data_IF_589028736384
#
_entry.id   IF_589028736384
#
_cell.length_a   1.000
_cell.length_b   1.000
_cell.length_c   1.000
_cell.angle_alpha   90.00
_cell.angle_beta   90.00
_cell.angle_gamma   90.00
#
_symmetry.space_group_name_H-M   'P 1'
#
loop_
_entity.id
_entity.type
_entity.pdbx_description
1 polymer ?
#
# COMPACT_ATOMS: atom_id res chain seq x y z
N UNK A 1 -13.91 -13.15 -56.23
CA UNK A 1 -13.69 -12.61 -54.76
C UNK A 1 -14.28 -14.07 -54.20
N UNK A 2 -13.23 -14.29 -53.23
CA UNK A 2 -13.47 -15.58 -52.20
C UNK A 2 -13.00 -14.71 -50.78
N UNK A 3 -14.20 -14.27 -50.02
CA UNK A 3 -13.90 -13.62 -48.77
C UNK A 3 -13.00 -14.68 -47.69
N UNK A 4 -12.08 -14.98 -47.35
CA UNK A 4 -10.95 -15.80 -46.13
C UNK A 4 -11.54 -15.00 -45.27
N UNK A 5 -12.82 -15.74 -44.49
CA UNK A 5 -12.83 -15.38 -43.17
C UNK A 5 -11.62 -15.78 -42.03
N UNK A 6 -11.02 -14.73 -42.13
CA UNK A 6 -10.02 -14.79 -40.69
C UNK A 6 -10.87 -15.10 -39.39
N UNK A 7 -10.75 -16.13 -39.15
CA UNK A 7 -11.41 -16.71 -37.98
C UNK A 7 -10.84 -15.99 -36.75
N UNK A 8 -11.45 -15.48 -35.88
CA UNK A 8 -11.29 -14.49 -34.60
C UNK A 8 -10.51 -15.63 -33.50
N UNK A 9 -9.48 -15.73 -33.07
CA UNK A 9 -9.36 -16.39 -31.82
C UNK A 9 -10.25 -16.63 -30.93
N UNK A 10 -10.34 -17.93 -30.36
CA UNK A 10 -11.32 -17.62 -29.70
C UNK A 10 -10.87 -17.32 -28.25
N UNK A 11 -11.43 -16.82 -26.73
CA UNK A 11 -10.46 -16.74 -25.61
C UNK A 11 -9.91 -17.59 -25.10
N UNK A 12 -9.86 -18.61 -25.60
CA UNK A 12 -9.29 -19.74 -24.90
C UNK A 12 -7.52 -19.82 -25.29
N UNK A 13 -7.54 -19.55 -26.86
CA UNK A 13 -6.71 -19.37 -27.68
C UNK A 13 -6.08 -17.57 -27.26
N UNK A 14 -6.51 -16.91 -26.77
CA UNK A 14 -5.70 -15.58 -26.39
C UNK A 14 -5.61 -15.35 -24.76
N UNK A 15 -5.80 -16.27 -24.31
CA UNK A 15 -5.67 -16.81 -22.79
C UNK A 15 -4.31 -17.89 -22.50
N UNK A 16 -4.23 -18.61 -23.38
CA UNK A 16 -3.07 -19.16 -24.26
C UNK A 16 -2.15 -18.99 -24.52
N UNK A 17 -2.26 -17.66 -25.72
CA UNK A 17 -0.84 -16.97 -25.96
C UNK A 17 -0.08 -15.96 -24.66
N UNK A 18 -0.98 -15.46 -24.08
CA UNK A 18 -0.39 -14.90 -22.90
C UNK A 18 0.75 -15.84 -21.65
N UNK A 19 0.05 -16.82 -21.93
CA UNK A 19 1.04 -18.18 -21.21
C UNK A 19 2.55 -17.86 -22.25
N UNK A 20 2.85 -18.04 -23.15
CA UNK A 20 3.52 -18.63 -24.25
C UNK A 20 4.68 -16.94 -24.05
N UNK A 21 6.14 -16.92 -23.66
CA UNK A 21 6.56 -16.35 -23.66
C UNK A 21 7.27 -15.30 -22.29
N UNK A 22 6.92 -15.14 -21.20
CA UNK A 22 6.96 -14.66 -19.91
C UNK A 22 8.26 -15.12 -19.15
N UNK A 23 9.62 -14.72 -19.90
CA UNK A 23 10.92 -15.38 -19.04
C UNK A 23 10.43 -15.64 -17.53
N UNK A 24 11.32 -16.39 -16.84
CA UNK A 24 10.64 -16.36 -15.54
C UNK A 24 10.98 -15.20 -14.37
N UNK A 25 12.29 -14.51 -15.11
CA UNK A 25 12.26 -13.31 -14.59
C UNK A 25 10.77 -12.43 -14.41
N UNK A 26 10.59 -12.00 -15.53
CA UNK A 26 9.18 -11.25 -16.00
C UNK A 26 7.92 -11.93 -14.76
N UNK A 27 7.70 -13.26 -15.18
CA UNK A 27 7.12 -13.68 -13.66
C UNK A 27 7.09 -13.13 -12.16
N UNK A 28 8.60 -12.95 -11.83
CA UNK A 28 8.74 -12.77 -10.55
C UNK A 28 8.62 -11.10 -10.44
N UNK A 29 8.64 -10.27 -11.63
CA UNK A 29 8.79 -9.01 -11.50
C UNK A 29 7.29 -8.25 -11.01
N UNK A 30 6.37 -9.35 -11.93
CA UNK A 30 5.07 -9.01 -12.38
C UNK A 30 4.69 -9.70 -10.27
N UNK A 31 4.74 -10.53 -10.01
CA UNK A 31 4.53 -11.48 -8.85
C UNK A 31 5.23 -10.15 -7.45
N UNK A 32 6.02 -9.26 -8.18
CA UNK A 32 6.57 -8.72 -7.00
C UNK A 32 6.28 -7.66 -7.19
N UNK A 33 5.71 -6.87 -7.87
CA UNK A 33 4.88 -5.97 -8.68
C UNK A 33 3.63 -6.05 -7.89
N UNK A 34 3.32 -7.21 -7.99
CA UNK A 34 1.45 -7.16 -7.27
C UNK A 34 1.54 -7.27 -6.00
N UNK A 35 2.59 -8.08 -4.91
CA UNK A 35 2.74 -8.26 -3.64
C UNK A 35 3.19 -6.24 -3.50
N UNK A 36 3.69 -5.99 -3.89
CA UNK A 36 3.77 -4.49 -3.14
C UNK A 36 2.81 -3.48 -3.46
N UNK A 37 1.77 -3.82 -4.76
CA UNK A 37 0.79 -2.95 -4.34
C UNK A 37 0.07 -2.91 -3.03
N UNK A 38 0.07 -4.20 -3.09
CA UNK A 38 -0.67 -4.83 -1.52
C UNK A 38 -0.24 -4.29 -0.50
N UNK A 39 1.04 -3.96 -0.62
CA UNK A 39 1.55 -3.73 1.16
C UNK A 39 1.61 -2.09 0.96
N UNK A 40 1.36 -1.48 -0.08
CA UNK A 40 0.65 -0.32 -0.55
C UNK A 40 -0.19 0.12 0.10
N UNK A 41 -1.28 -0.75 -0.58
CA UNK A 41 -2.57 -0.50 -0.19
C UNK A 41 -3.02 -1.37 1.69
N UNK A 42 -2.30 -2.17 1.64
CA UNK A 42 -2.69 -1.82 3.44
C UNK A 42 -1.90 -1.33 3.95
N UNK A 43 -0.47 -0.45 4.03
CA UNK A 43 -0.39 0.86 4.21
C UNK A 43 -0.95 1.71 4.57
N UNK A 44 -1.79 2.16 3.22
CA UNK A 44 -2.69 3.56 3.43
C UNK A 44 -3.66 3.10 3.97
N UNK A 45 -4.11 2.11 3.64
CA UNK A 45 -5.44 1.31 4.91
C UNK A 45 -4.86 1.66 6.35
N UNK A 46 -3.61 1.14 6.60
CA UNK A 46 -3.23 1.52 8.24
C UNK A 46 -2.98 2.94 8.22
N UNK A 47 -2.85 3.59 7.39
CA UNK A 47 -2.19 5.31 7.74
C UNK A 47 -3.92 5.92 8.05
N UNK A 48 -4.77 5.25 6.82
CA UNK A 48 -6.12 6.01 6.94
C UNK A 48 -7.27 5.26 8.71
N UNK A 49 -6.51 4.19 8.84
CA UNK A 49 -7.13 3.41 10.23
C UNK A 49 -6.78 4.34 11.75
N UNK A 50 -5.16 4.74 11.25
CA UNK A 50 -4.51 5.65 12.21
C UNK A 50 -5.17 7.14 12.50
N UNK A 51 -5.34 7.77 11.03
CA UNK A 51 -5.64 8.81 11.18
C UNK A 51 -6.92 9.14 11.61
N UNK A 52 -8.10 8.48 11.70
CA UNK A 52 -9.36 8.25 12.42
C UNK A 52 -9.21 7.93 13.70
N UNK A 53 -8.80 6.87 14.21
CA UNK A 53 -8.23 6.68 15.50
C UNK A 53 -8.03 7.72 16.40
N UNK A 54 -6.58 8.91 15.82
CA UNK A 54 -5.88 9.58 16.09
C UNK A 54 -7.32 11.05 16.31
N UNK A 55 -7.73 10.90 15.25
CA UNK A 55 -8.49 12.44 15.23
C UNK A 55 -9.96 12.33 16.34
N UNK A 56 -10.23 11.10 16.29
CA UNK A 56 -11.58 11.19 17.31
C UNK A 56 -10.87 11.38 18.63
N UNK A 57 -9.25 10.42 19.17
CA UNK A 57 -8.84 10.27 20.24
C UNK A 57 -8.83 11.98 20.75
N UNK A 58 -8.42 12.87 19.94
CA UNK A 58 -7.73 14.32 19.90
C UNK A 58 -9.02 15.24 20.31
N UNK A 59 -10.19 14.89 19.27
CA UNK A 59 -11.44 15.10 19.72
C UNK A 59 -11.86 14.98 21.01
N UNK A 60 -12.32 13.79 21.40
CA UNK A 60 -12.38 13.72 22.66
C UNK A 60 -11.65 14.04 23.54
N UNK A 61 -10.30 13.91 23.73
CA UNK A 61 -9.53 14.75 24.79
C UNK A 61 -9.39 16.23 25.21
N UNK A 62 -9.44 16.88 23.79
CA UNK A 62 -10.22 18.19 23.69
C UNK A 62 -11.25 18.46 24.56
N UNK A 63 -12.43 17.39 24.30
CA UNK A 63 -13.53 18.00 24.84
C UNK A 63 -13.86 17.89 26.24
N UNK A 64 -12.66 16.68 26.95
CA UNK A 64 -12.40 16.82 28.49
C UNK A 64 -11.57 17.64 28.55
N UNK A 65 -10.72 18.38 28.59
CA UNK A 65 -9.81 19.78 28.91
C UNK A 65 -10.80 20.74 29.02
N UNK A 66 -12.00 21.17 28.19
CA UNK A 66 -12.88 22.03 28.38
C UNK A 66 -13.79 21.73 29.58
N UNK A 67 -14.50 20.34 29.40
CA UNK A 67 -15.36 19.91 30.60
C UNK A 67 -14.47 20.01 31.89
N UNK A 68 -13.17 19.42 31.99
CA UNK A 68 -12.56 19.13 33.24
C UNK A 68 -11.07 19.58 33.35
N UNK A 69 -10.62 21.22 33.55
CA UNK A 69 -9.82 21.86 33.32
C UNK A 69 -8.80 21.15 34.43
N UNK A 70 -8.73 20.88 35.63
CA UNK A 70 -8.37 20.36 36.70
C UNK A 70 -6.87 19.27 36.31
N UNK A 71 -7.49 18.24 34.63
CA UNK A 71 -6.89 17.35 34.72
C UNK A 71 -6.29 17.69 32.77
N UNK A 72 -6.22 18.82 32.22
CA UNK A 72 -6.15 19.48 31.01
C UNK A 72 -4.51 18.34 31.21
N UNK A 73 -3.51 18.31 31.94
CA UNK A 73 -2.06 17.88 31.73
C UNK A 73 -2.23 16.54 31.23
N UNK A 74 -3.29 15.43 31.58
CA UNK A 74 -3.43 14.11 31.15
C UNK A 74 -3.74 14.29 30.10
N UNK A 75 -5.05 15.04 29.32
CA UNK A 75 -5.49 14.85 28.08
C UNK A 75 -4.50 15.36 27.03
N UNK A 76 -3.77 16.55 27.35
CA UNK A 76 -2.85 16.98 26.70
C UNK A 76 -1.76 15.32 26.30
N UNK A 77 -1.37 14.98 27.44
CA UNK A 77 -0.47 13.90 27.26
C UNK A 77 -1.45 12.86 26.08
N UNK A 78 -2.75 12.49 26.42
CA UNK A 78 -3.45 11.52 25.63
C UNK A 78 -3.24 12.05 23.67
N UNK A 79 -3.65 13.62 23.62
CA UNK A 79 -3.38 14.20 22.32
C UNK A 79 -1.93 13.97 21.59
N UNK A 80 -0.64 14.21 22.17
CA UNK A 80 0.17 13.50 22.21
C UNK A 80 0.39 12.69 21.76
N UNK A 81 0.38 11.58 22.21
CA UNK A 81 0.25 10.14 22.06
C UNK A 81 -0.57 9.83 20.47
N UNK A 82 -1.61 10.45 20.84
CA UNK A 82 -2.40 10.49 19.17
C UNK A 82 -1.89 11.05 17.85
N UNK A 83 -1.01 12.30 18.33
CA UNK A 83 -0.28 12.82 17.04
C UNK A 83 1.01 11.63 16.82
N UNK A 84 1.37 11.04 17.87
CA UNK A 84 2.83 9.76 17.38
C UNK A 84 2.15 8.85 16.92
N UNK A 85 0.83 8.36 17.11
CA UNK A 85 0.30 7.21 16.33
C UNK A 85 0.35 7.78 14.68
N UNK A 86 -0.37 9.20 14.63
CA UNK A 86 -0.36 9.02 13.25
C UNK A 86 1.28 9.75 12.24
N UNK A 87 1.84 10.02 13.33
CA UNK A 87 3.44 10.73 12.56
C UNK A 87 4.00 8.36 12.69
N UNK A 88 3.98 7.49 13.54
CA UNK A 88 4.16 6.26 13.18
C UNK A 88 3.73 5.76 11.90
N UNK A 89 2.15 5.99 11.81
CA UNK A 89 1.70 5.10 10.53
C UNK A 89 2.04 5.69 9.38
N UNK A 90 2.46 7.19 9.22
CA UNK A 90 3.24 8.07 8.26
C UNK A 90 4.72 7.04 7.80
N UNK A 91 5.46 7.17 9.11
CA UNK A 91 7.11 6.22 8.98
C UNK A 91 6.97 4.97 8.40
N UNK A 92 5.95 4.06 8.91
CA UNK A 92 6.06 3.01 8.51
C UNK A 92 5.31 2.52 6.53
N UNK A 93 4.63 4.29 6.54
CA UNK A 93 4.47 3.90 5.04
C UNK A 93 5.44 4.37 3.62
N UNK A 94 6.53 4.93 4.40
CA UNK A 94 7.81 5.89 4.00
C UNK A 94 8.75 4.34 3.80
N UNK A 95 8.95 3.20 5.29
CA UNK A 95 9.64 2.54 5.32
C UNK A 95 9.54 1.62 4.66
N UNK A 96 7.73 1.07 4.03
CA UNK A 96 7.53 0.07 3.20
C UNK A 96 7.69 1.00 1.67
N UNK A 97 7.52 2.15 1.33
CA UNK A 97 8.43 2.74 0.27
C UNK A 97 9.73 2.43 -0.30
N UNK A 98 10.42 2.32 0.92
CA UNK A 98 12.02 2.50 0.52
C UNK A 98 12.17 1.47 0.67
N UNK A 99 11.81 -0.10 1.06
CA UNK A 99 12.19 -1.44 1.06
C UNK A 99 11.09 -1.62 -0.36
N UNK A 100 10.75 -1.22 -1.06
CA UNK A 100 9.78 -1.42 -2.17
C UNK A 100 10.99 -0.88 -3.46
N UNK A 101 11.39 0.21 -3.05
CA UNK A 101 12.59 0.25 -4.67
C UNK A 101 14.07 -0.60 -4.41
N UNK A 102 14.07 -0.50 -2.70
CA UNK A 102 15.10 -2.06 -2.84
C UNK A 102 15.38 -3.11 -3.34
N UNK A 103 13.83 -3.73 -3.47
CA UNK A 103 12.83 -5.14 -3.78
C UNK A 103 13.66 -4.78 -5.65
N UNK A 104 12.54 -3.86 -6.20
CA UNK A 104 12.83 -3.33 -7.58
C UNK A 104 14.18 -3.14 -7.79
N UNK A 105 15.14 -2.61 -7.25
CA UNK A 105 16.57 -2.30 -7.78
C UNK A 105 17.39 -4.15 -7.73
N UNK A 106 17.01 -5.03 -6.65
CA UNK A 106 17.14 -5.97 -6.75
C UNK A 106 17.01 -7.44 -7.73
N UNK A 107 15.82 -6.68 -8.04
CA UNK A 107 14.74 -7.89 -9.21
C UNK A 107 15.75 -7.23 -10.83
N UNK A 108 16.14 -6.06 -10.48
CA UNK A 108 16.59 -5.08 -12.08
C UNK A 108 17.80 -5.62 -12.01
N UNK A 109 18.85 -5.69 -10.79
CA UNK A 109 19.96 -6.22 -10.92
C UNK A 109 19.97 -8.03 -11.86
N UNK A 110 18.91 -8.73 -11.36
CA UNK A 110 19.01 -10.00 -11.04
C UNK A 110 18.46 -10.31 -12.86
N UNK A 111 17.79 -9.18 -13.65
CA UNK A 111 17.30 -9.35 -15.32
C UNK A 111 18.45 -9.22 -16.15
N UNK A 112 19.26 -8.68 -15.45
CA UNK A 112 20.51 -7.63 -16.61
C UNK A 112 21.90 -8.72 -16.30
N UNK A 113 21.87 -10.40 -15.64
CA UNK A 113 22.39 -10.94 -15.72
C UNK A 113 22.48 -11.99 -16.61
#
# INVERSE_FOLDING_TARGET
MSEEKVAQPTPQQVQSSLEINTSGSEKAYLSAAHTLAIAFQDSVDNMRNMNSISATTIGVALAKCLADPGHSGHYMATIAQARAMAKDARENFDQIGTSATELLDTLQSVASK
#
